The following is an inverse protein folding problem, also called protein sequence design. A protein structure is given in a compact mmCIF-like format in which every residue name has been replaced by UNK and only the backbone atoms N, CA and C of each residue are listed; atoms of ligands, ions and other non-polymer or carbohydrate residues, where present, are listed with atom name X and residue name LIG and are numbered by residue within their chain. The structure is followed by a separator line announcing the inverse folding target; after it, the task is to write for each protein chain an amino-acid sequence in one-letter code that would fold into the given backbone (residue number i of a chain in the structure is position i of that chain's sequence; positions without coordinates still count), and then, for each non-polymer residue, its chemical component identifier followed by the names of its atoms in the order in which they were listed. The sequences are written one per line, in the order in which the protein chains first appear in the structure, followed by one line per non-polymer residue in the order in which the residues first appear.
data_IF_170839513535
#
_entry.id   IF_170839513535
#
_cell.length_a   1.000
_cell.length_b   1.000
_cell.length_c   1.000
_cell.angle_alpha   90.00
_cell.angle_beta   90.00
_cell.angle_gamma   90.00
#
_symmetry.space_group_name_H-M   'P 1'
#
loop_
_entity.id
_entity.type
_entity.pdbx_description
1 polymer ?
#
# COMPACT_ATOMS: atom_id res chain seq x y z
N UNK A 1 13.15 -21.17 23.60
CA UNK A 1 11.92 -20.62 22.89
C UNK A 1 10.54 -21.29 23.48
N UNK A 2 10.43 -21.18 24.91
CA UNK A 2 9.67 -22.47 25.86
C UNK A 2 8.71 -21.42 26.79
N UNK A 3 8.33 -20.64 26.51
CA UNK A 3 6.96 -19.83 27.17
C UNK A 3 5.84 -18.77 27.11
N UNK A 4 6.54 -18.25 25.53
CA UNK A 4 5.33 -18.04 24.69
C UNK A 4 3.61 -18.43 25.11
N UNK A 5 3.31 -19.60 25.11
CA UNK A 5 2.08 -20.64 24.90
C UNK A 5 1.14 -20.22 25.90
N UNK A 6 2.06 -19.66 27.33
CA UNK A 6 0.85 -20.15 28.43
C UNK A 6 0.42 -18.24 28.56
N UNK A 7 0.96 -17.65 27.54
CA UNK A 7 0.03 -16.42 27.25
C UNK A 7 -1.25 -15.94 26.71
N UNK A 8 -0.85 -16.93 25.72
CA UNK A 8 -2.03 -16.27 24.23
C UNK A 8 -2.72 -17.68 24.78
N UNK A 9 -3.18 -18.27 25.32
CA UNK A 9 -4.17 -19.54 25.08
C UNK A 9 -3.92 -20.37 23.99
N UNK A 10 -3.50 -19.97 22.55
CA UNK A 10 -3.96 -20.81 21.54
C UNK A 10 -2.52 -20.33 20.44
N UNK A 11 -2.03 -21.91 19.96
CA UNK A 11 -0.66 -21.72 19.49
C UNK A 11 -1.29 -21.67 18.33
N UNK A 12 -1.28 -20.64 17.38
CA UNK A 12 -1.36 -20.16 15.98
C UNK A 12 -0.09 -20.29 15.26
N UNK A 13 -0.50 -21.07 13.93
CA UNK A 13 0.59 -21.43 13.21
C UNK A 13 0.41 -19.90 11.83
N UNK A 14 0.70 -18.60 12.70
CA UNK A 14 0.76 -17.55 11.17
C UNK A 14 1.85 -17.29 11.27
N UNK A 15 2.38 -17.13 9.93
CA UNK A 15 3.41 -16.75 9.67
C UNK A 15 3.94 -15.55 10.23
N UNK A 16 5.25 -15.02 10.84
CA UNK A 16 6.03 -13.27 11.00
C UNK A 16 5.55 -12.80 9.93
N UNK A 17 5.00 -12.00 10.09
CA UNK A 17 4.08 -11.06 9.59
C UNK A 17 5.82 -9.82 9.75
N UNK A 18 6.77 -9.48 8.71
CA UNK A 18 7.22 -8.23 8.76
C UNK A 18 7.23 -7.45 8.78
N UNK A 19 7.63 -6.54 10.06
CA UNK A 19 6.91 -4.71 9.82
C UNK A 19 5.34 -4.61 10.72
N UNK A 20 5.22 -3.68 10.63
CA UNK A 20 3.75 -2.98 10.48
C UNK A 20 3.15 -3.21 9.63
N UNK A 21 1.87 -3.63 9.91
CA UNK A 21 0.75 -3.66 8.00
C UNK A 21 0.99 -2.30 7.75
N UNK A 22 1.39 -1.91 6.52
CA UNK A 22 1.12 -0.95 5.53
C UNK A 22 -0.53 -0.56 5.87
N UNK A 23 -0.89 -0.03 6.84
CA UNK A 23 -2.42 0.84 6.94
C UNK A 23 -2.64 1.85 5.40
N UNK A 24 -3.71 1.53 4.64
CA UNK A 24 -3.84 2.09 3.11
C UNK A 24 -3.84 3.49 3.83
N UNK A 25 -3.20 4.25 2.87
CA UNK A 25 -2.75 6.06 2.98
C UNK A 25 -3.97 6.19 2.43
N UNK A 26 -3.53 7.63 2.67
CA UNK A 26 -4.62 8.42 1.65
C UNK A 26 -4.00 8.48 0.04
N UNK A 27 -3.06 8.57 -0.03
CA UNK A 27 -2.47 8.37 -1.45
C UNK A 27 -2.47 6.81 -2.18
N UNK A 28 -2.70 5.97 -1.21
CA UNK A 28 -3.08 4.71 -2.03
C UNK A 28 -4.64 4.81 -2.39
N UNK A 29 -5.39 5.11 -1.46
CA UNK A 29 -6.94 5.38 -1.77
C UNK A 29 -7.12 6.38 -2.69
N UNK A 30 -6.42 7.62 -3.11
CA UNK A 30 -6.51 8.31 -4.27
C UNK A 30 -5.64 7.71 -5.36
N UNK A 31 -5.05 6.47 -5.54
CA UNK A 31 -4.57 6.20 -7.01
C UNK A 31 -5.79 5.10 -7.19
N UNK A 32 -6.03 3.97 -6.30
CA UNK A 32 -6.98 2.84 -6.54
C UNK A 32 -7.98 3.39 -7.27
N UNK A 33 -8.47 4.83 -6.56
CA UNK A 33 -9.75 5.76 -7.58
C UNK A 33 -9.83 6.19 -8.85
N UNK A 34 -8.53 6.88 -9.24
CA UNK A 34 -7.55 7.49 -10.16
C UNK A 34 -7.99 5.76 -10.97
N UNK A 35 -7.17 4.94 -11.05
CA UNK A 35 -7.05 3.65 -11.85
C UNK A 35 -8.35 2.86 -12.10
N UNK A 36 -9.44 2.70 -10.79
CA UNK A 36 -10.80 2.60 -11.27
C UNK A 36 -11.24 3.08 -12.39
N UNK A 37 -11.30 4.81 -12.28
CA UNK A 37 -12.22 5.43 -13.21
C UNK A 37 -11.06 5.64 -14.52
N UNK A 38 -10.06 5.16 -14.90
CA UNK A 38 -8.87 5.34 -15.64
C UNK A 38 -7.54 4.38 -15.67
N UNK A 39 -7.80 3.29 -16.39
CA UNK A 39 -7.34 2.29 -15.92
C UNK A 39 -5.69 2.39 -17.10
N UNK A 40 -5.41 3.18 -18.32
CA UNK A 40 -4.59 3.66 -19.13
C UNK A 40 -4.12 4.99 -18.35
N UNK A 41 -3.93 5.27 -17.22
CA UNK A 41 -3.22 6.64 -17.12
C UNK A 41 -2.03 6.56 -16.72
N UNK A 42 -1.11 7.41 -17.36
CA UNK A 42 0.35 7.58 -17.36
C UNK A 42 0.82 7.39 -15.55
N UNK A 43 2.14 7.12 -15.25
CA UNK A 43 2.60 7.32 -14.00
C UNK A 43 2.58 8.53 -13.62
N UNK A 44 3.25 9.52 -14.58
CA UNK A 44 3.22 11.03 -14.51
C UNK A 44 2.01 11.53 -14.19
N UNK A 45 0.97 11.66 -14.96
CA UNK A 45 -0.67 12.17 -14.94
C UNK A 45 -1.21 11.65 -13.37
N UNK A 46 -0.40 10.23 -12.44
CA UNK A 46 -0.67 9.70 -11.24
C UNK A 46 -0.44 10.66 -10.58
N UNK A 47 1.06 10.88 -10.63
CA UNK A 47 2.05 11.61 -9.79
C UNK A 47 1.19 13.46 -9.59
N UNK A 48 1.04 14.29 -11.41
CA UNK A 48 -0.02 15.13 -11.06
C UNK A 48 -0.90 15.72 -10.45
N UNK A 49 -1.56 14.12 -10.05
CA UNK A 49 -2.77 14.17 -9.22
C UNK A 49 -2.50 14.03 -8.19
N UNK A 50 -1.93 13.29 -7.73
CA UNK A 50 -1.07 13.33 -6.20
C UNK A 50 -0.93 15.14 -6.11
N UNK A 51 0.11 15.30 -6.56
CA UNK A 51 0.44 16.66 -6.46
C UNK A 51 -0.24 17.83 -6.44
N UNK A 52 -1.37 17.62 -7.14
CA UNK A 52 -2.81 18.29 -7.13
C UNK A 52 -3.64 18.21 -5.97
N UNK A 53 -3.78 17.11 -5.40
CA UNK A 53 -4.55 16.32 -4.20
C UNK A 53 -3.97 17.01 -2.57
N UNK A 54 -2.66 16.87 -2.82
CA UNK A 54 -1.40 16.52 -1.50
C UNK A 54 -0.45 17.55 -1.58
N UNK A 55 -0.17 18.17 -2.60
CA UNK A 55 0.50 19.10 -2.80
C UNK A 55 2.28 18.06 -2.37
N UNK A 56 2.51 17.22 -2.55
CA UNK A 56 3.52 16.16 -2.72
C UNK A 56 3.62 15.46 -3.92
N UNK A 57 4.87 15.74 -4.40
CA UNK A 57 5.74 15.20 -5.48
C UNK A 57 6.41 13.43 -4.83
N UNK A 58 5.78 12.80 -5.90
CA UNK A 58 5.93 11.55 -5.65
C UNK A 58 6.81 10.56 -6.68
N UNK A 59 7.74 10.00 -6.53
CA UNK A 59 8.27 9.40 -7.39
C UNK A 59 7.94 8.37 -8.30
N UNK A 60 7.99 8.24 -9.55
CA UNK A 60 7.24 7.17 -10.13
C UNK A 60 7.43 5.86 -9.89
N UNK A 61 9.01 5.50 -9.53
CA UNK A 61 8.93 4.42 -8.43
C UNK A 61 7.86 3.66 -7.10
N UNK A 62 7.59 5.39 -6.82
CA UNK A 62 7.23 5.12 -5.07
C UNK A 62 5.72 4.49 -5.55
N UNK A 63 5.09 5.18 -6.79
CA UNK A 63 3.71 4.88 -7.85
C UNK A 63 3.86 3.42 -7.80
N UNK A 64 4.57 3.20 -8.64
CA UNK A 64 4.90 1.65 -9.10
C UNK A 64 4.71 0.98 -8.40
N UNK A 65 5.23 0.73 -6.96
CA UNK A 65 5.30 -0.08 -6.48
C UNK A 65 4.09 -0.20 -5.35
N UNK A 66 3.95 0.98 -5.18
CA UNK A 66 2.34 1.43 -4.71
C UNK A 66 1.50 0.67 -4.90
N UNK A 67 1.14 0.52 -6.40
CA UNK A 67 0.19 -0.14 -7.39
C UNK A 67 0.30 -1.69 -7.98
N UNK A 68 1.54 -1.75 -7.64
CA UNK A 68 1.96 -3.41 -7.20
C UNK A 68 1.23 -4.28 -6.42
N UNK A 69 1.95 -2.86 -4.90
CA UNK A 69 1.42 -4.14 -3.55
C UNK A 69 -0.11 -4.11 -3.95
N UNK A 70 -0.71 -3.14 -4.63
CA UNK A 70 -2.33 -3.18 -4.19
C UNK A 70 -3.09 -4.17 -5.51
N UNK A 71 -1.75 -4.73 -6.12
CA UNK A 71 -2.19 -5.94 -7.47
C UNK A 71 -2.89 -4.83 -8.79
N UNK A 72 -2.32 -3.78 -8.99
CA UNK A 72 -2.22 -3.42 -10.15
C UNK A 72 -0.85 -3.68 -10.80
N UNK A 73 -1.31 -3.85 -12.70
CA UNK A 73 -0.30 -4.23 -13.24
C UNK A 73 0.52 -3.17 -13.53
#
# INVERSE_FOLDING_TARGET
VLALWQRSGNVVNEPLRTGRPRVLNSYEILMSCLIEHKPDMLLKEINDELLKAFETDVSNQTISRALKYCGYP
#
